data_IF_033972860777
#
_entry.id   IF_033972860777
#
_cell.length_a   1.000
_cell.length_b   1.000
_cell.length_c   1.000
_cell.angle_alpha   90.00
_cell.angle_beta   90.00
_cell.angle_gamma   90.00
#
_symmetry.space_group_name_H-M   'P 1'
#
loop_
_entity.id
_entity.type
_entity.pdbx_description
1 polymer ?
#
# COMPACT_ATOMS: atom_id res chain seq x y z
N UNK A 1 17.14 -4.05 3.63
CA UNK A 1 16.86 -2.92 3.32
C UNK A 1 15.49 -2.36 4.28
N UNK A 2 15.56 -1.39 5.03
CA UNK A 2 14.36 -1.24 5.76
C UNK A 2 13.13 -0.84 5.16
N UNK A 3 12.27 -1.65 5.54
CA UNK A 3 10.26 -1.30 5.05
C UNK A 3 9.79 -0.42 5.81
N UNK A 4 8.89 0.44 5.14
CA UNK A 4 7.67 1.12 6.18
C UNK A 4 6.55 1.30 5.52
N UNK A 5 5.85 1.58 6.66
CA UNK A 5 4.02 1.73 5.84
C UNK A 5 3.90 3.27 5.42
N UNK A 6 3.84 3.21 4.10
CA UNK A 6 3.08 4.62 3.52
C UNK A 6 1.95 5.11 3.62
N UNK A 7 1.39 5.79 3.66
CA UNK A 7 -0.28 5.99 3.58
C UNK A 7 -0.49 6.88 1.99
N UNK A 8 -1.49 6.14 1.21
CA UNK A 8 -1.40 6.69 0.22
C UNK A 8 -2.34 8.45 0.15
N UNK A 9 -2.43 9.31 -0.22
CA UNK A 9 -2.99 10.63 0.52
C UNK A 9 -4.13 10.79 -0.57
N UNK A 10 -4.73 10.12 -1.21
CA UNK A 10 -5.84 9.96 -2.29
C UNK A 10 -5.36 10.96 -3.79
N UNK A 11 -3.88 11.53 -3.97
CA UNK A 11 -4.29 12.67 -4.94
C UNK A 11 -2.82 11.92 -6.19
N UNK A 12 -2.96 11.54 -7.06
CA UNK A 12 -1.81 11.83 -8.13
C UNK A 12 -2.10 10.27 -8.12
N UNK A 13 -0.96 9.23 -8.60
CA UNK A 13 -0.98 8.18 -9.26
C UNK A 13 -0.49 7.20 -8.02
N UNK A 14 -1.05 6.06 -7.80
CA UNK A 14 -0.96 4.91 -6.83
C UNK A 14 0.74 4.45 -7.14
N UNK A 15 1.30 4.16 -8.46
CA UNK A 15 2.28 4.14 -8.19
C UNK A 15 3.46 4.83 -8.62
N UNK A 16 3.12 5.78 -8.10
CA UNK A 16 3.90 7.43 -8.11
C UNK A 16 4.77 7.57 -6.52
N UNK A 17 6.18 7.19 -6.04
CA UNK A 17 6.28 7.57 -4.74
C UNK A 17 5.74 8.82 -4.06
N UNK A 18 5.66 9.70 -4.99
CA UNK A 18 5.32 11.09 -3.84
C UNK A 18 4.43 11.58 -3.72
N UNK A 19 2.68 9.83 -4.17
CA UNK A 19 1.78 9.94 -3.69
C UNK A 19 1.56 9.59 -2.44
N UNK A 20 2.39 9.01 -1.39
CA UNK A 20 2.96 8.36 -0.21
C UNK A 20 3.37 9.15 0.89
N UNK A 21 2.52 8.81 1.86
CA UNK A 21 3.57 9.95 2.91
C UNK A 21 3.71 8.81 4.04
N UNK A 22 5.12 9.10 4.31
CA UNK A 22 5.53 8.14 5.25
C UNK A 22 4.64 8.15 7.24
N UNK A 23 4.31 6.54 7.38
CA UNK A 23 3.47 6.50 8.37
C UNK A 23 4.30 5.58 9.59
N UNK A 24 4.74 5.80 10.67
CA UNK A 24 5.50 4.93 11.42
C UNK A 24 4.13 4.20 11.80
N UNK A 25 2.90 3.79 12.17
CA UNK A 25 2.25 3.32 12.70
C UNK A 25 1.86 2.50 11.45
N UNK A 26 1.11 0.70 11.78
CA UNK A 26 0.78 0.17 10.89
C UNK A 26 -0.55 0.79 10.62
N UNK A 27 -1.27 0.42 9.19
CA UNK A 27 -2.70 1.15 8.77
C UNK A 27 -3.53 -0.16 9.83
N UNK A 28 -5.20 1.09 9.92
CA UNK A 28 -5.97 -0.89 10.11
C UNK A 28 -6.96 -0.74 9.36
N UNK A 29 -6.92 0.39 8.48
CA UNK A 29 -7.96 -0.24 6.90
C UNK A 29 -7.23 -1.06 6.35
N UNK A 30 -8.27 -2.26 6.12
CA UNK A 30 -8.13 -3.67 5.23
C UNK A 30 -8.84 -3.10 3.96
N UNK A 31 -10.06 -3.02 3.82
CA UNK A 31 -11.18 -3.67 3.15
C UNK A 31 -11.76 -2.55 2.19
N UNK A 32 -11.75 -2.44 1.35
CA UNK A 32 -12.98 -1.53 0.07
C UNK A 32 -11.79 -1.02 -1.45
N UNK A 33 -12.48 -0.36 -1.92
CA UNK A 33 -12.07 -0.21 -3.06
C UNK A 33 -11.38 1.01 -3.43
N UNK A 34 -10.32 1.75 -2.56
CA UNK A 34 -9.68 2.33 -2.28
C UNK A 34 -8.02 2.48 -1.82
N UNK A 35 -7.41 2.92 -2.42
CA UNK A 35 -5.60 2.21 -1.80
C UNK A 35 -6.01 3.10 -0.41
N UNK A 36 -5.50 2.42 0.77
CA UNK A 36 -5.39 3.12 1.99
C UNK A 36 -3.46 3.25 2.16
N UNK A 37 -3.08 1.97 1.94
CA UNK A 37 -1.07 2.48 2.57
C UNK A 37 -0.51 1.07 2.00
N UNK A 38 0.58 1.12 1.56
CA UNK A 38 1.52 0.29 1.09
C UNK A 38 2.95 0.06 2.02
N UNK A 39 3.37 -1.04 2.19
CA UNK A 39 4.35 -1.54 2.91
C UNK A 39 5.95 -1.39 1.72
N UNK A 40 6.41 -0.69 1.66
CA UNK A 40 7.84 -0.12 0.59
C UNK A 40 9.10 0.14 1.38
N UNK A 41 9.72 0.00 0.39
CA UNK A 41 11.31 1.04 1.26
C UNK A 41 11.35 1.50 1.55
N UNK A 42 12.28 1.66 2.70
CA UNK A 42 12.30 2.88 3.60
C UNK A 42 12.88 3.75 3.12
N UNK A 43 12.45 5.39 2.58
CA UNK A 43 13.10 6.20 1.22
C UNK A 43 12.86 7.52 2.26
N UNK A 44 12.73 7.66 3.74
CA UNK A 44 12.51 8.60 4.19
C UNK A 44 11.23 9.10 4.62
N UNK A 45 10.54 10.23 4.04
CA UNK A 45 9.10 11.19 3.62
C UNK A 45 8.26 10.20 2.88
N UNK A 46 8.87 9.90 1.88
CA UNK A 46 8.39 9.03 0.13
C UNK A 46 9.38 7.48 0.88
N UNK A 47 8.25 6.65 -0.37
CA UNK A 47 9.06 5.47 -0.39
C UNK A 47 10.27 5.71 -1.35
N UNK A 48 11.68 4.93 -1.39
CA UNK A 48 12.25 5.15 -2.22
C UNK A 48 11.48 4.27 -4.26
N UNK A 49 10.66 3.56 -3.82
CA UNK A 49 10.58 3.24 -5.07
C UNK A 49 8.56 1.96 -4.64
N UNK A 50 8.20 2.24 -5.64
CA UNK A 50 6.87 1.79 -5.55
C UNK A 50 6.59 0.49 -6.56
N UNK A 51 7.95 -0.69 -6.32
CA UNK A 51 8.23 -1.80 -6.81
C UNK A 51 7.03 -2.95 -7.57
N UNK A 52 7.46 -3.34 -8.93
CA UNK A 52 6.67 -4.05 -9.80
C UNK A 52 5.31 -4.83 -8.93
N UNK A 53 6.00 -5.72 -7.84
CA UNK A 53 5.60 -6.43 -6.77
C UNK A 53 3.96 -5.76 -6.31
N UNK A 54 4.60 -4.49 -5.90
CA UNK A 54 3.65 -3.49 -4.94
C UNK A 54 2.65 -3.19 -6.32
N UNK A 55 3.18 -2.93 -7.23
CA UNK A 55 1.79 -1.92 -8.39
C UNK A 55 0.59 -3.42 -8.47
N UNK A 56 1.31 -4.83 -8.65
CA UNK A 56 0.65 -5.82 -9.18
C UNK A 56 -0.18 -5.75 -7.89
N UNK A 57 0.05 -5.89 -6.66
CA UNK A 57 -0.74 -6.00 -5.51
C UNK A 57 -2.10 -5.06 -5.51
N UNK A 58 -1.21 -3.59 -5.68
CA UNK A 58 -2.26 -2.50 -5.59
C UNK A 58 -3.15 -2.65 -6.75
N UNK A 59 -2.64 -3.15 -7.98
CA UNK A 59 -4.04 -3.72 -8.65
C UNK A 59 -5.02 -4.63 -8.44
N UNK A 60 -4.80 -5.54 -7.76
CA UNK A 60 -5.78 -6.65 -7.44
C UNK A 60 -6.34 -6.17 -6.36
N UNK A 61 -5.91 -5.34 -5.80
CA UNK A 61 -6.01 -5.12 -4.41
C UNK A 61 -7.96 -4.01 -4.79
N UNK A 62 -7.38 -3.34 -5.52
CA UNK A 62 -8.26 -1.92 -6.40
C UNK A 62 -9.44 -2.87 -7.15
N UNK A 63 -9.24 -4.07 -7.21
CA UNK A 63 -10.07 -4.83 -8.21
C UNK A 63 -10.87 -5.98 -7.26
N UNK A 64 -10.43 -6.33 -6.20
CA UNK A 64 -11.04 -7.43 -5.19
C UNK A 64 -11.59 -6.85 -3.79
N UNK A 65 -11.05 -5.82 -3.52
CA UNK A 65 -11.61 -4.76 -2.67
C UNK A 65 -10.66 -5.55 -0.98
N UNK A 66 -9.57 -5.86 -1.26
CA UNK A 66 -9.24 -6.97 -0.36
C UNK A 66 -7.53 -6.48 -0.41
N UNK A 67 -7.13 -6.47 0.94
CA UNK A 67 -5.67 -6.45 1.11
C UNK A 67 -5.12 -7.58 0.61
N UNK A 68 -3.53 -7.17 -0.47
CA UNK A 68 -2.78 -7.94 -0.99
C UNK A 68 -1.02 -8.24 -0.36
N UNK A 69 -0.95 -9.31 -0.64
CA UNK A 69 -1.36 -10.18 -1.08
C UNK A 69 -1.74 -11.20 0.61
N UNK A 70 -3.25 -12.41 -0.18
CA UNK A 70 -3.65 -13.02 0.83
C UNK A 70 -3.10 -14.55 0.54
N UNK A 71 -2.40 -14.79 -0.14
CA UNK A 71 -1.90 -16.35 0.05
C UNK A 71 -0.36 -16.52 -0.53
N UNK A 72 0.27 -17.17 0.54
CA UNK A 72 -0.31 -18.21 1.59
C UNK A 72 -0.46 -17.57 2.76
N UNK A 73 -1.49 -18.43 3.49
CA UNK A 73 -2.74 -18.06 4.97
C UNK A 73 -1.11 -17.11 5.60
N UNK A 74 -0.88 -16.06 6.26
CA UNK A 74 -0.25 -15.34 7.21
C UNK A 74 1.10 -14.82 6.28
N UNK A 75 1.34 -14.70 5.35
CA UNK A 75 2.12 -13.93 4.49
C UNK A 75 1.80 -12.83 4.99
N UNK A 76 3.08 -11.40 5.00
CA UNK A 76 3.27 -10.14 4.85
C UNK A 76 2.47 -9.64 3.86
N UNK A 77 0.95 -8.93 4.17
CA UNK A 77 0.32 -7.88 3.05
C UNK A 77 1.06 -6.82 3.05
N UNK A 78 1.32 -6.45 1.75
CA UNK A 78 2.11 -5.30 1.09
C UNK A 78 1.10 -3.82 1.04
N UNK A 79 -0.39 -4.01 0.88
CA UNK A 79 -1.22 -3.27 0.46
C UNK A 79 -2.27 -3.38 1.00
N UNK A 80 -3.19 -1.99 1.49
CA UNK A 80 -3.94 -2.14 2.41
C UNK A 80 -5.11 -1.55 1.75
N UNK A 81 -6.49 -1.92 2.06
CA UNK A 81 -7.23 -1.15 1.15
C UNK A 81 -8.34 -0.02 2.05
N UNK A 82 -8.97 0.59 1.96
CA UNK A 82 -10.25 1.47 2.55
C UNK A 82 -11.57 1.33 1.91
N UNK A 83 -12.33 1.66 2.77
CA UNK A 83 -13.64 2.39 1.95
C UNK A 83 -13.48 3.30 1.29
N UNK A 84 -14.54 3.33 0.25
CA UNK A 84 -15.06 4.51 -0.30
C UNK A 84 -15.80 5.60 0.35
N UNK A 85 -15.16 6.68 1.05
CA UNK A 85 -15.30 7.78 1.83
C UNK A 85 -15.76 9.02 0.46
#
# INVERSE_FOLDING_TARGET
MARAWYAYDGVGSVVVPGSYLYSPTKPICRNGFDLCAIYAVYGGQFPTVVSANIRRYIANGLVNGIPEPQIPVGVVTFVYMKPNS
#
